data_IF_692563972552
#
_entry.id   IF_692563972552
#
_cell.length_a   1.000
_cell.length_b   1.000
_cell.length_c   1.000
_cell.angle_alpha   90.00
_cell.angle_beta   90.00
_cell.angle_gamma   90.00
#
_symmetry.space_group_name_H-M   'P 1'
#
loop_
_entity.id
_entity.type
_entity.pdbx_description
1 polymer ?
#
# COMPACT_ATOMS: atom_id res chain seq x y z
N UNK A 1 22.99 25.97 10.93
CA UNK A 1 22.92 26.08 9.52
C UNK A 1 21.62 24.87 9.51
N UNK A 2 20.14 24.66 9.89
CA UNK A 2 19.39 24.03 9.76
C UNK A 2 19.62 23.31 8.19
N UNK A 3 19.45 22.41 8.11
CA UNK A 3 19.13 21.74 6.19
C UNK A 3 17.60 21.95 6.09
N UNK A 4 17.59 22.76 5.33
CA UNK A 4 16.28 22.91 4.67
C UNK A 4 15.61 21.14 4.20
N UNK A 5 14.53 20.94 5.20
CA UNK A 5 14.09 19.22 4.56
C UNK A 5 13.53 19.66 3.51
N UNK A 6 13.67 18.38 3.45
CA UNK A 6 13.16 18.12 2.07
C UNK A 6 11.46 17.89 1.91
N UNK A 7 10.86 18.41 1.09
CA UNK A 7 9.02 18.44 1.11
C UNK A 7 8.91 16.80 1.02
N UNK A 8 8.06 16.49 1.96
CA UNK A 8 7.54 14.86 1.12
C UNK A 8 7.09 15.50 0.10
N UNK A 9 6.74 14.17 -0.87
CA UNK A 9 6.26 13.97 -1.59
C UNK A 9 5.04 12.67 -1.35
N UNK A 10 3.87 13.53 -2.88
CA UNK A 10 2.91 12.36 -2.47
C UNK A 10 2.50 11.65 -3.30
N UNK A 11 1.86 10.54 -3.07
CA UNK A 11 1.35 9.69 -4.40
C UNK A 11 0.25 9.02 -3.99
N UNK A 12 -0.69 8.88 -5.07
CA UNK A 12 -2.03 8.29 -5.01
C UNK A 12 -2.25 6.59 -4.88
N UNK A 13 -2.34 5.56 -4.01
CA UNK A 13 -2.71 4.17 -4.46
C UNK A 13 -4.17 4.16 -4.99
N UNK A 14 -3.74 3.66 -6.64
CA UNK A 14 -4.84 3.52 -7.72
C UNK A 14 -6.08 2.70 -6.88
N UNK A 15 -6.79 3.04 -6.84
CA UNK A 15 -7.91 2.31 -5.95
C UNK A 15 -9.21 2.96 -7.02
N UNK A 16 -9.29 3.79 -7.36
CA UNK A 16 -10.16 4.26 -8.81
C UNK A 16 -10.83 3.58 -9.97
N UNK A 17 -12.28 3.07 -9.71
CA UNK A 17 -13.28 2.71 -10.32
C UNK A 17 -14.30 3.68 -11.32
N UNK A 18 -14.26 3.23 -12.06
CA UNK A 18 -15.37 4.36 -13.12
C UNK A 18 -16.66 3.43 -13.24
N UNK A 19 -17.53 4.12 -13.03
CA UNK A 19 -19.21 3.61 -13.31
C UNK A 19 -19.19 3.55 -14.71
N UNK A 20 -19.52 2.42 -15.16
CA UNK A 20 -20.38 1.72 -16.88
C UNK A 20 -21.26 1.78 -16.45
N UNK A 21 -21.78 0.75 -17.39
CA UNK A 21 -23.07 0.45 -18.10
C UNK A 21 -23.43 -0.80 -17.61
N UNK A 22 -22.13 -1.56 -17.62
CA UNK A 22 -22.46 -3.10 -16.91
C UNK A 22 -21.18 -3.05 -15.88
N UNK A 23 -21.15 -2.14 -14.66
CA UNK A 23 -20.73 -2.54 -13.67
C UNK A 23 -19.39 -0.85 -13.71
N UNK A 24 -18.21 -1.62 -12.55
CA UNK A 24 -16.97 -0.75 -12.74
C UNK A 24 -16.14 -1.17 -14.04
N UNK A 25 -15.38 0.14 -14.31
CA UNK A 25 -14.74 0.03 -15.58
C UNK A 25 -13.56 0.63 -15.18
N UNK A 26 -12.14 -0.37 -14.99
CA UNK A 26 -10.63 0.58 -14.78
C UNK A 26 -10.20 1.82 -15.59
N UNK A 27 -9.73 2.64 -14.61
CA UNK A 27 -9.32 3.65 -15.88
C UNK A 27 -8.31 3.33 -16.43
N UNK A 28 -7.51 2.47 -16.45
CA UNK A 28 -6.23 1.25 -17.74
C UNK A 28 -7.11 0.78 -18.61
N UNK A 29 -8.60 0.89 -19.11
CA UNK A 29 -8.89 0.29 -19.69
C UNK A 29 -9.15 1.27 -21.45
N UNK A 30 -8.57 2.14 -21.26
CA UNK A 30 -8.50 3.76 -22.34
C UNK A 30 -7.53 4.18 -22.19
N UNK A 31 -7.22 4.62 -23.10
CA UNK A 31 -6.27 6.06 -22.64
C UNK A 31 -7.03 7.35 -21.95
N UNK A 32 -8.02 7.48 -22.78
CA UNK A 32 -9.16 8.59 -21.74
C UNK A 32 -9.21 8.61 -20.95
N UNK A 33 -9.80 7.28 -20.39
CA UNK A 33 -9.90 7.49 -18.90
C UNK A 33 -8.89 7.19 -17.68
N UNK A 34 -7.50 7.08 -18.50
CA UNK A 34 -6.59 7.14 -17.54
C UNK A 34 -5.84 8.76 -17.53
N UNK A 35 -6.10 9.32 -18.86
CA UNK A 35 -5.60 11.00 -19.25
C UNK A 35 -6.31 11.67 -18.18
N UNK A 36 -8.05 11.11 -18.05
CA UNK A 36 -8.78 11.78 -17.15
C UNK A 36 -8.48 11.86 -15.76
N UNK A 37 -8.01 10.49 -15.43
CA UNK A 37 -7.81 10.24 -13.88
C UNK A 37 -6.26 10.44 -13.36
N UNK A 38 -5.34 10.82 -14.62
CA UNK A 38 -4.19 11.23 -13.93
C UNK A 38 -3.92 12.94 -13.91
N UNK A 39 -5.17 13.48 -14.89
CA UNK A 39 -4.77 14.84 -14.39
C UNK A 39 -5.63 15.20 -13.61
N UNK A 40 -6.71 14.54 -12.52
CA UNK A 40 -7.32 14.90 -11.94
C UNK A 40 -6.55 14.54 -10.42
N UNK A 41 -5.87 13.63 -10.29
CA UNK A 41 -4.95 13.60 -9.36
C UNK A 41 -3.70 14.49 -9.47
N UNK A 42 -3.17 14.62 -10.49
CA UNK A 42 -1.92 15.86 -10.62
C UNK A 42 -2.54 17.35 -10.35
N UNK A 43 -3.80 17.39 -10.85
CA UNK A 43 -4.70 18.81 -10.11
C UNK A 43 -4.70 19.35 -8.95
N UNK A 44 -4.68 17.33 -7.74
CA UNK A 44 -4.78 18.17 -6.77
C UNK A 44 -3.51 17.81 -5.82
N UNK A 45 -2.05 17.92 -6.56
CA UNK A 45 -1.03 17.95 -5.95
C UNK A 45 -0.34 16.70 -5.81
N UNK A 46 -1.28 15.82 -6.45
CA UNK A 46 0.03 14.09 -5.82
C UNK A 46 0.91 14.02 -7.45
N UNK A 47 1.77 13.75 -7.28
CA UNK A 47 3.42 13.72 -7.96
C UNK A 47 3.88 12.64 -8.08
N UNK A 48 3.25 11.11 -7.73
CA UNK A 48 3.65 9.61 -8.05
C UNK A 48 1.82 9.28 -8.41
N UNK A 49 1.88 8.31 -8.52
CA UNK A 49 0.71 7.01 -8.68
C UNK A 49 1.64 5.29 -7.94
N UNK A 50 0.33 4.66 -6.80
CA UNK A 50 1.11 3.39 -7.38
C UNK A 50 0.09 2.96 -7.81
N UNK A 51 0.21 1.59 -7.64
CA UNK A 51 -0.94 0.79 -8.53
C UNK A 51 -0.55 -0.85 -8.74
N UNK A 52 -1.12 -1.91 -9.53
CA UNK A 52 -1.07 -3.18 -8.73
C UNK A 52 -0.18 -3.69 -10.28
N UNK A 53 0.64 -4.67 -10.02
CA UNK A 53 1.04 -5.44 -11.13
C UNK A 53 0.82 -5.89 -12.01
N UNK A 54 -1.15 -6.52 -12.20
CA UNK A 54 -2.43 -6.74 -12.78
C UNK A 54 -2.20 -6.00 -13.65
N UNK A 55 -1.65 -4.22 -13.76
CA UNK A 55 -2.32 -3.48 -14.43
C UNK A 55 -0.94 -2.88 -15.40
N UNK A 56 0.34 -4.16 -15.59
CA UNK A 56 1.31 -3.92 -16.48
C UNK A 56 1.00 -4.13 -17.86
N UNK A 57 0.35 -5.48 -17.95
CA UNK A 57 -0.30 -5.61 -19.02
C UNK A 57 -1.15 -4.25 -19.77
N UNK A 58 -2.34 -4.31 -19.33
CA UNK A 58 -3.02 -3.05 -19.65
C UNK A 58 -2.37 -1.75 -20.01
N UNK A 59 -1.19 -1.19 -19.39
CA UNK A 59 -0.11 -0.34 -19.94
C UNK A 59 0.52 -0.73 -20.87
N UNK A 60 1.18 -1.93 -21.20
CA UNK A 60 1.83 -2.09 -22.10
C UNK A 60 1.12 -1.88 -23.67
N UNK A 61 -0.31 -2.42 -23.86
CA UNK A 61 -1.25 -2.83 -24.69
C UNK A 61 -2.13 -1.44 -24.94
N UNK A 62 -2.26 -0.12 -24.03
CA UNK A 62 -2.84 1.47 -24.40
C UNK A 62 -1.44 2.05 -25.38
N UNK A 63 0.11 1.43 -24.63
CA UNK A 63 1.31 2.24 -24.94
C UNK A 63 2.36 1.60 -26.02
N UNK A 64 2.25 0.48 -25.48
CA UNK A 64 3.47 -0.23 -26.81
C UNK A 64 4.41 -0.62 -25.83
N UNK A 65 4.61 0.09 -24.60
CA UNK A 65 5.69 -0.36 -24.02
C UNK A 65 5.13 0.37 -22.62
N UNK A 66 5.78 0.07 -21.42
CA UNK A 66 5.98 0.57 -20.17
C UNK A 66 6.79 1.58 -20.23
N UNK A 67 7.76 2.24 -20.75
CA UNK A 67 8.70 3.34 -21.27
C UNK A 67 7.65 4.45 -21.77
N UNK A 68 7.10 4.42 -23.04
CA UNK A 68 5.93 5.38 -23.31
C UNK A 68 4.91 5.16 -22.42
N UNK A 69 4.10 4.68 -21.54
CA UNK A 69 3.46 4.87 -20.58
C UNK A 69 4.12 5.54 -19.18
N UNK A 70 5.65 5.30 -19.24
CA UNK A 70 5.89 6.35 -18.08
C UNK A 70 5.83 7.90 -18.62
N UNK A 71 6.52 8.13 -19.95
CA UNK A 71 6.67 9.16 -20.93
C UNK A 71 5.12 9.99 -20.53
N UNK A 72 3.94 9.11 -21.14
CA UNK A 72 2.48 9.54 -20.68
C UNK A 72 1.88 10.44 -19.39
N UNK A 73 2.27 9.48 -18.18
CA UNK A 73 2.41 10.46 -16.81
C UNK A 73 3.00 10.86 -16.41
N UNK A 74 4.15 11.38 -17.15
CA UNK A 74 5.12 12.54 -17.16
C UNK A 74 4.76 13.64 -17.98
N UNK A 75 3.71 13.50 -18.76
CA UNK A 75 3.92 14.71 -19.70
C UNK A 75 2.47 15.23 -18.77
N UNK A 76 1.88 14.55 -17.94
CA UNK A 76 0.63 14.79 -16.87
C UNK A 76 0.56 15.71 -15.68
N UNK A 77 1.99 15.74 -15.28
CA UNK A 77 2.68 16.03 -13.98
C UNK A 77 2.93 14.93 -12.81
N UNK A 78 2.84 13.60 -13.22
CA UNK A 78 3.02 12.28 -12.84
C UNK A 78 5.01 11.73 -13.01
N UNK A 79 5.67 12.26 -11.87
CA UNK A 79 6.59 11.58 -12.26
C UNK A 79 6.93 10.36 -12.61
N UNK A 80 6.03 9.63 -11.49
CA UNK A 80 6.44 7.64 -11.69
C UNK A 80 5.35 7.41 -11.50
N UNK A 81 5.76 6.30 -11.67
CA UNK A 81 4.94 4.94 -10.64
C UNK A 81 5.85 4.55 -9.56
N UNK A 82 5.26 4.95 -8.19
CA UNK A 82 6.33 4.79 -7.05
C UNK A 82 6.35 2.64 -6.71
N UNK A 83 4.99 2.49 -6.51
CA UNK A 83 4.74 1.24 -6.13
C UNK A 83 4.24 0.22 -6.83
N UNK A 84 4.15 -1.07 -6.95
CA UNK A 84 3.33 -1.85 -7.53
C UNK A 84 3.04 -2.83 -6.72
N UNK A 85 1.36 -2.88 -5.94
CA UNK A 85 1.32 -4.11 -5.21
C UNK A 85 1.07 -5.43 -5.72
N UNK A 86 1.96 -6.07 -5.36
CA UNK A 86 1.93 -7.45 -6.02
C UNK A 86 0.45 -8.29 -5.39
N UNK A 87 -0.27 -8.59 -6.91
CA UNK A 87 -1.59 -9.32 -6.40
C UNK A 87 -1.14 -10.91 -6.32
N UNK A 88 -0.43 -11.51 -6.41
CA UNK A 88 -0.34 -12.72 -6.36
C UNK A 88 -0.73 -13.07 -4.93
N UNK A 89 -0.79 -12.56 -3.82
CA UNK A 89 -1.49 -12.62 -2.68
C UNK A 89 -2.97 -13.29 -2.74
N UNK A 90 -3.34 -12.60 -3.86
CA UNK A 90 -5.09 -12.66 -3.67
C UNK A 90 -5.35 -13.50 -4.88
N UNK A 91 -4.46 -14.37 -5.53
CA UNK A 91 -5.13 -15.06 -6.69
C UNK A 91 -5.06 -16.87 -6.10
N UNK A 92 -6.38 -17.51 -5.90
CA UNK A 92 -6.51 -18.97 -5.87
C UNK A 92 -6.20 -19.35 -4.89
N UNK A 93 -5.98 -18.77 -3.55
CA UNK A 93 -5.69 -18.92 -1.72
C UNK A 93 -4.37 -20.00 -1.88
N UNK A 94 -3.57 -19.67 -3.14
CA UNK A 94 -2.08 -20.45 -3.21
C UNK A 94 -1.03 -19.82 -2.43
N UNK A 95 -0.74 -18.50 -2.42
CA UNK A 95 0.05 -17.58 -2.01
C UNK A 95 -0.13 -17.75 -0.40
N UNK A 96 0.87 -18.83 0.50
CA UNK A 96 0.80 -19.34 1.39
C UNK A 96 2.43 -19.31 1.96
N UNK A 97 2.78 -17.81 1.89
CA UNK A 97 4.14 -17.20 2.25
C UNK A 97 4.80 -18.06 4.14
N UNK A 98 3.85 -19.09 4.30
CA UNK A 98 3.81 -19.02 5.42
C UNK A 98 4.18 -20.65 5.39
N UNK A 99 4.11 -21.35 4.30
CA UNK A 99 4.42 -22.61 3.77
C UNK A 99 5.61 -22.27 2.53
N UNK A 100 6.54 -23.19 3.26
CA UNK A 100 7.92 -23.25 2.30
C UNK A 100 7.63 -23.62 1.01
N UNK A 101 6.78 -25.00 0.97
CA UNK A 101 6.27 -25.39 -0.03
C UNK A 101 6.08 -24.29 -1.38
N UNK A 102 5.47 -23.49 -0.92
CA UNK A 102 5.02 -21.86 -2.24
C UNK A 102 6.15 -21.25 -2.45
N UNK A 103 7.35 -21.06 -1.47
CA UNK A 103 8.58 -20.23 -1.85
C UNK A 103 8.91 -20.14 -3.27
N UNK A 104 8.88 -21.16 -3.83
CA UNK A 104 9.76 -21.11 -4.84
C UNK A 104 8.54 -20.28 -5.99
N UNK A 105 7.35 -20.73 -5.93
CA UNK A 105 6.43 -20.23 -6.68
C UNK A 105 5.82 -18.27 -6.53
N UNK A 106 6.40 -18.45 -5.25
CA UNK A 106 6.05 -16.83 -5.05
C UNK A 106 7.49 -15.84 -5.20
N UNK A 107 8.60 -16.51 -4.96
CA UNK A 107 9.72 -15.72 -5.34
C UNK A 107 10.09 -15.67 -7.67
N UNK A 108 9.52 -16.66 -8.34
CA UNK A 108 9.31 -16.76 -8.84
C UNK A 108 8.37 -15.75 -9.71
N UNK A 109 6.90 -15.68 -8.84
CA UNK A 109 6.39 -14.28 -9.36
C UNK A 109 6.27 -13.08 -8.93
N UNK A 110 7.10 -12.98 -7.81
CA UNK A 110 7.95 -11.32 -7.96
C UNK A 110 8.90 -11.49 -8.73
N UNK A 111 9.95 -12.31 -9.30
CA UNK A 111 10.55 -12.05 -10.03
C UNK A 111 10.26 -12.11 -11.89
N UNK A 112 8.69 -12.67 -12.01
CA UNK A 112 8.57 -12.26 -12.85
C UNK A 112 8.07 -11.11 -13.52
N UNK A 113 7.64 -10.47 -12.12
CA UNK A 113 6.83 -9.22 -12.10
C UNK A 113 8.20 -8.05 -12.35
N UNK A 114 9.30 -8.02 -12.00
CA UNK A 114 10.34 -7.13 -12.01
C UNK A 114 10.77 -7.37 -13.27
N UNK A 115 10.91 -8.61 -13.90
CA UNK A 115 11.51 -8.67 -15.19
C UNK A 115 10.48 -7.58 -16.05
N UNK A 116 8.79 -7.74 -16.06
CA UNK A 116 7.98 -7.08 -16.81
C UNK A 116 7.92 -5.60 -17.00
N UNK A 117 8.10 -5.08 -15.37
CA UNK A 117 7.83 -3.93 -15.15
C UNK A 117 9.44 -3.01 -15.26
N UNK A 118 9.93 -2.95 -15.65
CA UNK A 118 11.31 -2.37 -16.50
C UNK A 118 11.18 -1.55 -17.06
N UNK A 119 11.53 -0.52 -17.45
CA UNK A 119 10.73 0.87 -17.94
C UNK A 119 10.15 1.65 -17.38
N UNK A 120 9.19 1.45 -16.43
CA UNK A 120 8.11 2.13 -15.73
C UNK A 120 8.81 3.05 -14.62
N UNK A 121 10.05 2.72 -13.90
CA UNK A 121 10.64 3.24 -12.83
C UNK A 121 10.12 2.67 -11.58
N UNK A 122 9.44 1.84 -11.81
CA UNK A 122 9.30 1.23 -9.81
C UNK A 122 10.16 1.31 -9.14
N UNK A 123 9.61 2.04 -7.79
CA UNK A 123 10.91 1.83 -6.36
C UNK A 123 10.49 0.94 -5.80
N UNK A 124 9.12 0.62 -5.32
CA UNK A 124 8.57 -0.34 -4.47
C UNK A 124 7.79 -1.72 -4.73
N UNK A 125 7.98 -2.64 -4.68
CA UNK A 125 7.31 -3.76 -4.54
C UNK A 125 6.19 -4.69 -3.28
N UNK A 126 5.19 -3.59 -3.16
CA UNK A 126 4.36 -3.93 -2.07
C UNK A 126 3.80 -5.54 -2.15
N UNK A 127 4.09 -6.00 -0.81
CA UNK A 127 3.14 -7.31 -0.54
C UNK A 127 2.55 -7.37 0.58
N UNK A 128 1.85 -8.23 0.46
CA UNK A 128 1.21 -8.88 1.41
C UNK A 128 2.30 -10.02 2.46
N UNK A 129 2.69 -9.96 3.42
CA UNK A 129 3.67 -10.84 4.12
C UNK A 129 3.01 -12.03 4.06
N UNK A 130 1.86 -12.31 4.31
CA UNK A 130 1.09 -13.55 4.67
C UNK A 130 0.26 -13.95 4.57
N UNK A 131 -0.19 -15.10 4.06
CA UNK A 131 -2.13 -15.73 3.88
C UNK A 131 -3.05 -14.67 4.33
N UNK A 132 -4.57 -14.94 4.29
CA UNK A 132 -5.34 -14.45 5.05
C UNK A 132 -5.33 -15.12 6.39
N UNK A 133 -5.63 -14.19 7.52
CA UNK A 133 -5.93 -15.02 8.61
C UNK A 133 -5.90 -16.42 9.27
N UNK A 134 -7.04 -16.65 8.52
CA UNK A 134 -8.01 -17.56 8.38
C UNK A 134 -7.30 -18.97 8.00
N UNK A 135 -6.90 -18.21 7.03
CA UNK A 135 -5.28 -19.60 6.18
C UNK A 135 -3.75 -19.92 6.96
N UNK A 136 -3.80 -19.02 7.72
CA UNK A 136 -2.40 -18.72 8.10
C UNK A 136 -2.83 -19.48 9.96
N UNK A 137 -3.72 -19.39 10.31
CA UNK A 137 -4.08 -19.60 12.20
C UNK A 137 -3.91 -21.04 11.90
N UNK A 138 -3.35 -21.90 13.31
CA UNK A 138 -2.62 -20.50 14.26
C UNK A 138 -1.28 -19.99 13.74
N UNK A 139 -1.69 -18.91 14.30
CA UNK A 139 0.32 -18.30 13.62
C UNK A 139 1.28 -18.76 14.23
N UNK A 140 1.93 -19.65 14.08
CA UNK A 140 3.26 -19.95 15.17
C UNK A 140 4.48 -19.30 14.95
N UNK A 141 5.98 -19.41 15.43
CA UNK A 141 7.00 -19.07 15.31
C UNK A 141 7.45 -19.19 14.41
N UNK A 142 7.54 -20.91 13.71
CA UNK A 142 8.03 -21.43 12.56
C UNK A 142 7.17 -20.27 10.97
N UNK A 143 5.97 -20.28 11.21
CA UNK A 143 5.31 -19.97 10.33
C UNK A 143 5.88 -18.19 10.17
N UNK A 144 6.03 -17.42 11.07
CA UNK A 144 6.41 -16.06 10.65
C UNK A 144 7.92 -16.34 10.35
N UNK A 145 8.97 -17.30 10.76
CA UNK A 145 9.77 -17.40 10.19
C UNK A 145 9.76 -17.62 8.64
N UNK A 146 9.17 -18.35 8.46
CA UNK A 146 9.04 -19.11 7.01
C UNK A 146 8.61 -17.77 6.22
N UNK A 147 7.49 -16.91 6.57
CA UNK A 147 7.23 -15.94 6.02
C UNK A 147 8.76 -14.61 5.94
N UNK A 148 9.50 -14.78 6.66
CA UNK A 148 10.58 -13.61 6.83
C UNK A 148 11.29 -14.09 5.98
N UNK A 149 11.83 -15.41 5.79
CA UNK A 149 13.00 -16.13 5.19
C UNK A 149 12.47 -15.56 3.54
N UNK A 150 11.27 -16.00 3.02
CA UNK A 150 11.11 -15.96 1.74
C UNK A 150 11.45 -14.57 1.32
N UNK A 151 10.54 -13.30 2.03
CA UNK A 151 10.38 -12.23 2.03
C UNK A 151 11.65 -11.16 1.96
N UNK A 152 12.87 -11.85 2.63
CA UNK A 152 14.57 -11.61 2.73
C UNK A 152 14.56 -11.76 1.31
N UNK A 153 14.68 -13.10 0.93
CA UNK A 153 15.34 -14.06 -0.42
C UNK A 153 14.15 -13.11 -1.61
N UNK A 154 13.55 -13.10 -1.88
CA UNK A 154 13.04 -11.91 -2.27
C UNK A 154 13.22 -10.35 -2.70
N UNK A 155 13.02 -10.00 -1.61
CA UNK A 155 13.68 -8.53 -1.25
C UNK A 155 15.17 -8.14 -2.06
N UNK A 156 16.21 -9.65 -1.82
CA UNK A 156 17.75 -9.58 -2.12
C UNK A 156 17.12 -9.61 -3.62
N UNK A 157 16.34 -10.36 -4.19
CA UNK A 157 16.42 -10.46 -5.50
C UNK A 157 15.84 -9.23 -6.14
N UNK A 158 15.05 -8.50 -5.34
CA UNK A 158 14.52 -7.45 -6.28
C UNK A 158 15.60 -6.24 -6.06
N UNK A 159 16.26 -6.03 -5.38
CA UNK A 159 17.05 -5.06 -5.32
C UNK A 159 18.33 -5.04 -6.81
N UNK A 160 18.58 -6.40 -7.18
CA UNK A 160 19.28 -6.56 -8.72
C UNK A 160 18.73 -5.10 -8.93
N UNK A 161 17.50 -5.16 -9.17
CA UNK A 161 15.81 -4.65 -10.19
C UNK A 161 16.40 -3.09 -9.67
N UNK A 162 16.67 -2.53 -8.20
CA UNK A 162 16.84 -1.42 -7.88
C UNK A 162 15.66 -1.19 -7.15
N UNK A 163 14.72 -2.63 -6.65
CA UNK A 163 13.29 -2.33 -6.38
C UNK A 163 13.51 -2.76 -5.01
N UNK A 164 12.65 -2.19 -4.02
CA UNK A 164 12.43 -2.52 -2.32
C UNK A 164 11.00 -3.33 -2.25
N UNK A 165 11.41 -4.45 -1.27
CA UNK A 165 10.78 -5.18 -0.80
C UNK A 165 9.85 -4.49 0.14
N UNK A 166 8.56 -4.12 0.37
CA UNK A 166 7.59 -3.56 0.95
C UNK A 166 6.51 -4.29 1.97
N UNK A 167 6.57 -4.85 3.17
CA UNK A 167 5.66 -5.13 3.46
C UNK A 167 4.72 -4.94 4.05
N UNK A 168 3.38 -4.83 3.26
CA UNK A 168 2.29 -3.77 3.45
C UNK A 168 1.09 -4.81 4.54
N UNK A 169 0.69 -4.48 6.03
CA UNK A 169 -0.01 -5.47 6.74
C UNK A 169 -1.45 -5.48 6.64
N UNK A 170 -2.39 -5.96 5.99
CA UNK A 170 -3.40 -5.47 5.62
C UNK A 170 -4.47 -6.19 7.43
N UNK A 171 -5.02 -6.12 8.24
CA UNK A 171 -5.76 -6.32 9.18
C UNK A 171 -6.21 -7.37 9.08
N UNK A 172 -6.65 -8.13 7.45
CA UNK A 172 -6.72 -9.45 8.08
C UNK A 172 -5.85 -10.39 7.67
N UNK A 173 -4.67 -10.06 7.43
CA UNK A 173 -3.55 -10.74 7.12
C UNK A 173 -2.86 -11.57 8.32
N UNK A 174 -2.62 -12.48 8.10
CA UNK A 174 -1.50 -13.42 8.88
C UNK A 174 -0.81 -12.50 10.06
N UNK A 175 -0.33 -12.04 9.71
CA UNK A 175 0.89 -10.89 10.18
C UNK A 175 0.38 -9.57 10.70
N UNK A 176 -0.06 -9.06 11.39
CA UNK A 176 -0.63 -8.07 11.79
C UNK A 176 -0.94 -7.68 13.54
N UNK A 177 -0.63 -8.55 14.07
CA UNK A 177 -0.82 -7.83 15.79
C UNK A 177 0.95 -7.23 16.13
N UNK A 178 0.53 -6.74 17.15
CA UNK A 178 2.08 -5.77 17.58
C UNK A 178 3.08 -7.21 17.64
N UNK A 179 2.88 -8.31 18.41
CA UNK A 179 3.86 -9.07 18.41
C UNK A 179 4.42 -10.09 17.41
N UNK A 180 3.42 -10.58 16.37
CA UNK A 180 3.53 -11.05 15.14
C UNK A 180 4.40 -10.10 13.78
N UNK A 181 4.36 -8.76 14.38
CA UNK A 181 5.26 -7.64 13.81
C UNK A 181 6.45 -7.77 13.78
N UNK A 182 6.49 -7.54 15.19
CA UNK A 182 7.79 -7.64 16.09
C UNK A 182 8.79 -8.78 15.72
N UNK A 183 8.03 -10.24 16.08
CA UNK A 183 9.28 -11.17 15.38
C UNK A 183 9.19 -11.18 14.10
N UNK A 184 8.65 -10.62 13.33
CA UNK A 184 8.54 -10.79 11.28
C UNK A 184 9.81 -9.97 11.10
N UNK A 185 9.84 -8.82 11.97
CA UNK A 185 10.16 -7.72 11.33
C UNK A 185 12.15 -7.70 12.24
N UNK A 186 12.35 -8.65 13.56
CA UNK A 186 13.21 -9.10 14.05
C UNK A 186 14.00 -10.33 12.99
N UNK A 187 13.55 -11.22 12.77
CA UNK A 187 13.64 -12.53 11.45
C UNK A 187 13.84 -11.97 10.54
N UNK A 188 13.18 -11.31 10.09
CA UNK A 188 13.71 -10.65 8.52
C UNK A 188 14.73 -9.57 8.30
N UNK A 189 15.25 -9.76 6.85
CA UNK A 189 16.70 -9.31 6.82
C UNK A 189 16.49 -7.68 7.05
N UNK A 190 16.87 -6.78 7.33
CA UNK A 190 17.28 -5.78 7.59
C UNK A 190 17.67 -4.56 6.18
N UNK A 191 18.41 -5.36 5.22
CA UNK A 191 18.89 -4.93 4.17
C UNK A 191 18.00 -4.93 3.46
N UNK A 192 17.10 -6.17 3.21
CA UNK A 192 16.05 -6.60 2.22
C UNK A 192 14.45 -6.25 2.31
N UNK A 193 13.84 -6.35 3.50
CA UNK A 193 12.90 -6.41 3.69
C UNK A 193 12.25 -4.89 4.44
N UNK A 194 11.59 -4.35 4.02
CA UNK A 194 11.35 -3.07 4.38
C UNK A 194 9.75 -3.34 4.38
N UNK A 195 9.15 -1.73 5.12
CA UNK A 195 7.90 -1.63 5.81
C UNK A 195 7.00 -0.93 5.28
N UNK A 196 6.19 -1.25 4.90
CA UNK A 196 5.27 0.08 4.15
C UNK A 196 3.79 0.64 4.94
N UNK A 197 3.92 1.41 5.82
CA UNK A 197 3.31 1.80 7.20
C UNK A 197 1.46 1.73 6.50
N UNK A 198 0.58 1.18 6.75
CA UNK A 198 -0.67 1.12 6.60
C UNK A 198 -1.39 1.71 7.84
N UNK A 199 -1.78 2.96 7.77
CA UNK A 199 -2.35 3.72 8.60
C UNK A 199 -3.89 3.01 9.46
N UNK A 200 -4.83 2.76 8.67
CA UNK A 200 -6.25 2.44 8.97
C UNK A 200 -5.58 0.85 9.02
N UNK A 201 -5.07 0.04 8.59
CA UNK A 201 -5.24 -1.03 8.35
C UNK A 201 -4.75 -1.75 10.05
N UNK A 202 -3.33 -0.99 10.42
CA UNK A 202 -3.01 -1.24 11.99
C UNK A 202 -3.85 -0.81 12.52
N UNK A 203 -4.52 0.17 12.93
CA UNK A 203 -5.23 0.72 13.63
C UNK A 203 -6.53 -0.28 13.70
N UNK A 204 -7.01 -0.51 12.46
CA UNK A 204 -8.15 -1.52 12.73
C UNK A 204 -7.55 -3.18 13.54
N UNK A 205 -6.87 -3.00 13.30
CA UNK A 205 -5.69 -4.56 13.69
C UNK A 205 -5.61 -4.29 15.40
N UNK A 206 -6.13 -3.13 15.88
CA UNK A 206 -5.84 -2.86 17.37
C UNK A 206 -3.91 -2.47 17.54
N UNK A 207 -3.21 -1.58 16.65
CA UNK A 207 -1.94 -1.53 16.33
C UNK A 207 -1.78 -0.01 16.06
N UNK A 208 -1.52 0.69 17.47
CA UNK A 208 -0.85 2.14 16.92
C UNK A 208 -0.18 2.29 15.72
N UNK A 209 -0.20 3.15 14.49
CA UNK A 209 0.77 2.97 13.45
C UNK A 209 1.93 4.14 13.93
N UNK A 210 1.58 5.10 15.03
CA UNK A 210 2.54 6.16 15.00
C UNK A 210 3.60 5.33 16.57
N UNK A 211 3.04 4.55 17.08
CA UNK A 211 4.02 3.63 17.88
C UNK A 211 4.60 2.84 17.14
N UNK A 212 4.07 2.21 16.41
CA UNK A 212 4.91 1.20 15.83
C UNK A 212 6.00 1.97 14.62
N UNK A 213 5.35 3.29 14.21
CA UNK A 213 6.35 3.92 13.28
C UNK A 213 7.68 4.31 13.75
N UNK A 214 7.66 4.63 15.56
CA UNK A 214 8.82 5.29 16.06
C UNK A 214 9.62 3.99 16.07
N UNK A 215 9.20 2.47 16.01
CA UNK A 215 10.10 1.50 16.90
C UNK A 215 10.52 0.62 15.36
N UNK A 216 9.79 1.28 13.81
CA UNK A 216 10.28 0.48 12.71
C UNK A 216 10.57 1.85 12.01
N UNK A 217 10.76 3.22 11.96
CA UNK A 217 10.96 4.11 11.06
C UNK A 217 12.31 3.97 10.17
N UNK A 218 13.24 2.97 10.62
CA UNK A 218 14.84 2.91 10.32
C UNK A 218 14.36 1.83 8.61
N UNK A 219 13.16 0.33 9.19
CA UNK A 219 12.81 0.21 7.90
C UNK A 219 11.52 0.69 6.95
N UNK A 220 11.06 2.20 7.41
CA UNK A 220 9.70 2.50 6.99
C UNK A 220 10.05 2.76 5.35
N UNK A 221 9.72 2.25 4.23
CA UNK A 221 9.72 2.64 2.84
C UNK A 221 8.90 3.29 2.55
N UNK A 222 7.49 3.42 2.51
CA UNK A 222 6.29 4.62 2.72
C UNK A 222 5.22 4.37 3.23
N UNK A 223 4.14 4.71 3.26
CA UNK A 223 3.02 5.00 4.11
C UNK A 223 1.48 4.81 2.59
N UNK A 224 0.83 3.98 3.30
CA UNK A 224 -0.99 4.16 2.46
C UNK A 224 -1.70 4.50 4.05
N UNK A 225 -1.51 6.16 3.88
CA UNK A 225 -2.38 7.04 4.64
C UNK A 225 -3.93 6.94 4.33
N UNK A 226 -4.18 6.58 5.29
CA UNK A 226 -5.97 6.32 5.59
C UNK A 226 -6.74 6.22 6.64
N UNK A 227 -7.83 6.79 7.02
CA UNK A 227 -8.23 6.77 7.74
C UNK A 227 -9.59 5.43 8.77
N UNK A 228 -9.52 5.42 9.53
CA UNK A 228 -11.00 4.29 10.03
C UNK A 228 -12.03 4.75 11.35
N UNK A 229 -12.89 4.49 11.64
CA UNK A 229 -13.62 4.40 12.35
C UNK A 229 -13.60 3.34 13.72
N UNK A 230 -13.11 2.41 13.20
CA UNK A 230 -12.93 1.00 13.83
C UNK A 230 -11.43 0.47 14.44
N UNK A 231 -12.14 -0.57 15.58
CA UNK A 231 -10.96 -1.16 15.60
C UNK A 231 -11.47 -2.41 16.08
N UNK A 232 -11.23 -3.44 15.10
CA UNK A 232 -12.02 -4.81 15.01
C UNK A 232 -11.49 -5.71 16.44
N UNK A 233 -12.68 -5.07 17.19
CA UNK A 233 -12.60 -5.97 18.36
C UNK A 233 -13.29 -7.52 18.67
N UNK A 234 -14.31 -7.63 17.49
CA UNK A 234 -15.16 -8.91 17.06
C UNK A 234 -14.17 -10.07 16.49
N UNK A 235 -13.11 -9.90 16.34
CA UNK A 235 -11.92 -10.97 15.19
C UNK A 235 -13.11 -11.13 13.92
N UNK A 236 -13.67 -10.22 13.27
CA UNK A 236 -14.55 -10.21 12.00
C UNK A 236 -13.74 -10.85 11.02
N UNK A 237 -12.57 -10.46 10.83
CA UNK A 237 -10.94 -10.81 9.61
C UNK A 237 -10.93 -11.94 10.36
N UNK A 238 -10.91 -12.48 11.25
CA UNK A 238 -10.32 -13.91 11.18
C UNK A 238 -11.60 -14.90 10.68
N UNK A 239 -12.70 -15.14 10.61
CA UNK A 239 -13.39 -15.55 9.69
C UNK A 239 -13.23 -15.51 8.31
N UNK A 240 -13.21 -16.60 7.22
CA UNK A 240 -13.10 -16.30 5.91
C UNK A 240 -14.36 -15.54 5.15
N UNK A 241 -13.86 -13.94 4.74
CA UNK A 241 -14.73 -13.32 4.46
C UNK A 241 -15.34 -13.30 3.05
N UNK A 242 -16.42 -13.06 2.38
CA UNK A 242 -17.13 -13.20 1.52
C UNK A 242 -16.52 -12.39 0.88
N UNK A 243 -16.01 -11.25 1.17
CA UNK A 243 -15.11 -10.17 0.73
C UNK A 243 -13.81 -9.60 1.30
N UNK A 244 -12.90 -9.62 1.11
CA UNK A 244 -12.10 -9.15 1.95
C UNK A 244 -11.43 -8.08 2.80
N UNK A 245 -12.67 -7.16 2.27
CA UNK A 245 -12.34 -5.76 2.94
C UNK A 245 -14.00 -5.46 3.70
N UNK A 246 -15.12 -6.24 3.51
CA UNK A 246 -16.12 -5.72 3.92
C UNK A 246 -16.87 -6.78 4.98
N UNK A 247 -16.69 -6.64 6.02
CA UNK A 247 -16.92 -7.43 7.03
C UNK A 247 -18.69 -7.16 7.38
N UNK A 248 -19.64 -8.59 7.59
CA UNK A 248 -20.87 -8.53 7.86
C UNK A 248 -21.51 -7.31 8.50
N UNK A 249 -20.82 -7.02 9.80
CA UNK A 249 -21.29 -5.97 10.28
C UNK A 249 -21.02 -4.50 10.22
N UNK A 250 -19.72 -4.43 9.67
CA UNK A 250 -18.95 -3.42 8.98
C UNK A 250 -19.41 -3.06 7.78
N UNK A 251 -20.30 -2.03 7.21
CA UNK A 251 -20.15 -1.76 6.24
C UNK A 251 -19.13 -0.65 5.48
N UNK A 252 -18.56 0.35 6.45
CA UNK A 252 -17.78 0.69 5.91
C UNK A 252 -16.24 0.26 6.73
N UNK A 253 -14.81 -0.02 6.32
CA UNK A 253 -13.76 0.36 7.33
C UNK A 253 -12.69 1.41 7.62
N UNK A 254 -12.88 1.97 6.09
CA UNK A 254 -11.93 2.96 5.58
C UNK A 254 -12.46 4.22 5.52
N UNK A 255 -12.36 5.65 5.58
CA UNK A 255 -12.79 6.70 5.81
C UNK A 255 -11.74 8.03 5.35
N UNK A 256 -11.95 8.84 4.67
CA UNK A 256 -11.23 10.04 4.85
C UNK A 256 -10.66 10.75 5.76
N UNK A 257 -9.12 10.76 5.63
CA UNK A 257 -8.36 11.41 6.79
C UNK A 257 -8.93 13.02 7.25
N UNK A 258 -8.74 12.78 8.68
CA UNK A 258 -9.23 14.23 9.35
C UNK A 258 -10.92 14.78 9.27
N UNK A 259 -11.72 13.74 8.65
CA UNK A 259 -12.91 13.45 9.35
C UNK A 259 -13.14 13.14 10.57
N UNK A 260 -14.67 13.79 11.38
CA UNK A 260 -14.48 13.66 12.59
C UNK A 260 -15.42 12.11 12.56
N UNK A 261 -14.63 11.47 13.83
CA UNK A 261 -14.82 10.07 14.42
C UNK A 261 -13.70 8.87 13.93
N UNK A 262 -12.71 10.22 12.53
CA UNK A 262 -10.97 8.94 11.96
C UNK A 262 -10.54 8.83 13.72
N UNK A 263 -10.12 7.66 13.67
CA UNK A 263 -9.12 7.05 14.87
C UNK A 263 -7.38 7.08 14.51
N UNK A 264 -7.23 7.59 13.33
CA UNK A 264 -5.66 7.66 13.43
C UNK A 264 -5.12 9.32 13.46
N UNK A 265 -3.71 9.16 14.59
CA UNK A 265 -3.49 10.75 14.78
C UNK A 265 -2.46 10.90 13.43
N UNK A 266 -2.93 11.28 12.86
CA UNK A 266 -2.07 12.15 11.34
C UNK A 266 -1.14 12.97 11.80
N UNK A 267 -1.64 13.87 12.96
CA UNK A 267 -0.70 15.15 13.15
C UNK A 267 0.36 14.61 14.15
N UNK A 268 0.14 13.43 15.28
CA UNK A 268 1.23 13.00 15.72
C UNK A 268 2.13 12.09 14.54
N UNK A 269 1.70 11.48 13.98
CA UNK A 269 2.58 10.35 12.91
C UNK A 269 3.26 11.74 12.20
N UNK A 270 3.15 12.58 11.64
CA UNK A 270 3.76 13.54 10.94
C UNK A 270 4.66 13.95 11.58
N UNK A 271 4.57 14.48 13.15
CA UNK A 271 5.59 14.94 14.33
C UNK A 271 6.82 14.02 13.91
N UNK A 272 6.22 12.37 14.37
CA UNK A 272 7.38 11.31 14.37
C UNK A 272 8.07 11.18 13.10
N UNK A 273 7.51 11.59 11.86
CA UNK A 273 7.81 11.26 10.41
C UNK A 273 9.26 12.82 10.78
N UNK A 274 8.80 13.85 11.21
CA UNK A 274 9.79 14.73 10.96
C UNK A 274 10.81 14.60 11.97
N UNK A 275 10.53 14.40 13.56
CA UNK A 275 11.42 14.04 14.47
C UNK A 275 12.34 12.90 14.18
N UNK A 276 11.97 11.98 13.29
CA UNK A 276 13.23 10.55 13.14
C UNK A 276 13.68 11.18 11.14
N UNK A 277 13.59 12.19 10.40
CA UNK A 277 13.97 12.59 9.73
C UNK A 277 13.50 11.94 7.98
N UNK A 278 12.06 11.81 8.42
CA UNK A 278 11.51 10.79 7.47
C UNK A 278 11.38 11.56 5.98
N UNK A 279 12.41 11.58 4.94
CA UNK A 279 12.50 12.53 3.54
C UNK A 279 11.51 11.11 2.52
N UNK A 280 11.23 11.77 1.91
CA UNK A 280 10.55 10.99 0.44
C UNK A 280 8.72 10.83 0.20
N UNK A 281 8.14 9.86 0.15
CA UNK A 281 7.32 9.99 -0.68
C UNK A 281 6.38 8.95 0.23
N UNK A 282 5.17 9.88 0.39
CA UNK A 282 3.79 9.42 1.22
C UNK A 282 2.17 9.18 0.03
N UNK A 283 2.04 7.85 0.27
CA UNK A 283 1.29 7.29 -0.49
C UNK A 283 -0.17 7.71 0.51
N UNK A 284 -0.89 8.31 -0.71
CA UNK A 284 -2.81 8.39 -0.06
C UNK A 284 -3.50 7.27 -0.70
N UNK A 285 -4.65 6.34 0.37
CA UNK A 285 -5.63 5.25 -0.19
C UNK A 285 -6.37 5.42 0.00
N UNK A 286 -7.30 5.23 -0.78
CA UNK A 286 -8.55 4.93 -0.57
C UNK A 286 -9.62 3.48 -1.00
N UNK A 287 -9.72 2.56 -0.15
CA UNK A 287 -9.56 1.61 -0.66
C UNK A 287 -11.38 1.28 -0.43
N UNK A 288 -11.94 1.19 -1.56
CA UNK A 288 -13.82 1.30 -1.25
C UNK A 288 -14.26 2.16 -0.46
N UNK A 289 -13.73 3.57 -1.53
CA UNK A 289 -14.48 4.69 -1.27
C UNK A 289 -15.70 5.07 -1.52
N UNK A 290 -16.06 4.41 -2.34
CA UNK A 290 -17.49 3.97 -2.87
C UNK A 290 -18.50 3.72 -2.04
N UNK A 291 -18.16 2.70 -1.20
CA UNK A 291 -19.01 2.08 -0.22
C UNK A 291 -19.49 3.30 0.83
N UNK A 292 -20.51 2.91 1.91
CA UNK A 292 -21.70 3.90 2.98
C UNK A 292 -21.52 5.07 1.86
N UNK A 293 -21.43 5.45 0.56
CA UNK A 293 -22.18 6.74 0.08
C UNK A 293 -20.89 7.80 -0.33
N UNK A 294 -19.70 7.45 -0.42
CA UNK A 294 -18.68 8.04 -0.66
C UNK A 294 -18.36 7.79 -2.03
N UNK A 295 -16.98 8.64 -2.67
CA UNK A 295 -16.51 8.35 -4.33
C UNK A 295 -15.03 8.56 -3.82
N UNK A 296 -14.53 8.11 -4.68
CA UNK A 296 -13.05 8.54 -5.27
C UNK A 296 -12.35 9.82 -5.06
N UNK A 297 -12.94 10.57 -6.30
CA UNK A 297 -13.07 11.93 -6.10
C UNK A 297 -12.67 13.15 -5.24
N UNK A 298 -14.35 12.66 -4.45
CA UNK A 298 -14.11 13.53 -3.27
C UNK A 298 -13.65 12.96 -2.24
N UNK A 299 -12.91 11.87 -2.04
CA UNK A 299 -12.50 10.70 -0.88
C UNK A 299 -10.90 11.50 -1.38
N UNK A 300 -10.12 11.74 -2.39
CA UNK A 300 -9.24 12.35 -2.45
C UNK A 300 -8.87 13.57 -2.59
N UNK A 301 -10.17 14.35 -3.20
CA UNK A 301 -9.74 15.83 -2.33
C UNK A 301 -9.78 16.51 -1.39
N UNK A 302 -10.32 15.15 -0.49
CA UNK A 302 -10.36 15.73 0.85
C UNK A 302 -8.63 15.31 1.54
N UNK A 303 -8.45 14.22 1.23
CA UNK A 303 -7.52 13.83 1.59
C UNK A 303 -6.20 15.20 0.94
N UNK A 304 -6.11 15.34 -0.52
CA UNK A 304 -5.25 16.36 -0.75
C UNK A 304 -5.39 17.89 -0.18
N UNK A 305 -6.45 18.10 0.74
CA UNK A 305 -7.21 18.91 1.66
C UNK A 305 -6.59 19.03 2.51
N UNK A 306 -6.80 18.19 3.72
CA UNK A 306 -5.94 17.88 4.62
C UNK A 306 -4.29 17.89 4.87
N UNK A 307 -3.79 16.90 3.87
CA UNK A 307 -2.74 16.89 3.44
C UNK A 307 -2.17 18.66 3.20
N UNK A 308 -2.59 19.58 2.56
CA UNK A 308 -1.90 21.06 2.32
C UNK A 308 -1.94 21.47 3.57
N UNK A 309 -3.38 21.62 3.98
CA UNK A 309 -3.87 22.52 5.42
C UNK A 309 -3.44 22.31 6.42
N UNK A 310 -3.17 21.01 6.90
CA UNK A 310 -2.84 20.64 8.40
C UNK A 310 -1.77 19.85 8.39
N UNK A 311 -1.00 18.65 7.47
CA UNK A 311 -0.23 17.71 7.83
C UNK A 311 1.10 18.48 7.34
N UNK A 312 1.20 18.83 5.77
CA UNK A 312 2.60 19.39 5.71
C UNK A 312 3.20 20.55 6.47
N UNK A 313 2.00 21.17 7.17
CA UNK A 313 2.69 22.43 8.18
C UNK A 313 3.09 22.10 9.31
N UNK A 314 2.79 21.16 9.48
CA UNK A 314 3.55 20.31 10.85
C UNK A 314 4.79 19.37 10.36
N UNK A 315 5.07 19.24 8.89
CA UNK A 315 6.18 18.30 8.63
C UNK A 315 7.50 19.64 8.61
N UNK A 316 7.09 20.62 7.52
CA UNK A 316 7.46 21.54 7.53
C UNK A 316 8.65 22.34 8.28
#
# INVERSE_FOLDING_TARGET
>A
MTAAAHPLRYAYMDHWRVDGPQGYVSQYSSVKLLDSFVKQIAALGFEGIETFDFHLGSLTDLFGSLANAREFLQERGIERVLSLFHAVMYRDGVSQAHDPATHDFLFNNALQTMKACGGLGVQNLIVMPAGQYHAVEPVTDEKLRACAELWSRVGRMTLDYGVRVCCHHEFYCGIHHAEELRKFYEWSDPRYVFWYCDTAQHTIAGVDPVNLYMKLHDRCAGFHLKDTHHVDRRGEYRQAPESEVTAKTTPRWFWEMGTDGGLVDFPALFKAMKAYGYEGWVGVEHDKADIGGGNYPASTAIAAWYIRNVLQKIHA
#
